data_IF_660121885121
#
_entry.id   IF_660121885121
#
_cell.length_a   1.000
_cell.length_b   1.000
_cell.length_c   1.000
_cell.angle_alpha   90.00
_cell.angle_beta   90.00
_cell.angle_gamma   90.00
#
_symmetry.space_group_name_H-M   'P 1'
#
loop_
_entity.id
_entity.type
_entity.pdbx_description
1 polymer ?
#
# COMPACT_ATOMS: atom_id res chain seq x y z
N UNK A 1 -7.17 -18.22 -20.18
CA UNK A 1 -6.94 -16.93 -19.92
C UNK A 1 -6.00 -15.99 -20.28
N UNK A 2 -6.57 -14.69 -20.53
CA UNK A 2 -5.40 -13.61 -20.66
C UNK A 2 -4.73 -13.05 -19.85
N UNK A 3 -3.58 -12.90 -19.49
CA UNK A 3 -2.77 -11.69 -18.46
C UNK A 3 -2.62 -10.57 -18.93
N UNK A 4 -3.30 -9.70 -17.83
CA UNK A 4 -3.29 -8.33 -18.55
C UNK A 4 -1.93 -7.72 -17.37
N UNK A 5 -1.70 -6.47 -18.13
CA UNK A 5 -0.94 -5.89 -17.30
C UNK A 5 -1.00 -4.36 -17.21
N UNK A 6 -1.22 -3.63 -15.61
CA UNK A 6 -2.03 -2.97 -15.02
C UNK A 6 -0.65 -2.11 -14.95
N UNK A 7 -0.72 -0.33 -15.67
CA UNK A 7 0.20 0.94 -14.94
C UNK A 7 -0.38 1.22 -14.67
N UNK A 8 -0.22 1.66 -13.46
CA UNK A 8 -0.90 2.79 -12.35
C UNK A 8 0.27 4.32 -12.38
N UNK A 9 0.29 5.10 -12.34
CA UNK A 9 0.55 6.06 -11.66
C UNK A 9 0.39 6.17 -9.92
N UNK A 10 1.55 6.60 -9.53
CA UNK A 10 2.21 6.32 -7.90
C UNK A 10 1.13 7.75 -7.46
N UNK A 11 0.16 7.69 -7.48
CA UNK A 11 -0.87 7.95 -6.95
C UNK A 11 -0.89 7.85 -5.49
N UNK A 12 -1.44 8.39 -4.27
CA UNK A 12 -1.54 8.03 -2.95
C UNK A 12 -2.91 7.33 -2.60
N UNK A 13 -3.52 7.57 -3.77
CA UNK A 13 -5.02 6.53 -3.57
C UNK A 13 -4.34 5.03 -3.48
N UNK A 14 -3.66 4.67 -4.72
CA UNK A 14 -3.18 3.34 -4.87
C UNK A 14 -2.08 2.72 -3.95
N UNK A 15 -1.79 3.81 -3.00
CA UNK A 15 -1.08 3.31 -1.63
C UNK A 15 -1.52 2.84 -0.56
N UNK A 16 -3.11 2.45 -0.69
CA UNK A 16 -4.12 1.97 0.45
C UNK A 16 -3.36 0.68 0.58
N UNK A 17 -3.55 0.34 1.82
CA UNK A 17 -3.28 -1.21 2.33
C UNK A 17 -4.42 -1.56 2.72
N UNK A 18 -4.89 -2.65 2.24
CA UNK A 18 -5.46 -3.81 2.79
C UNK A 18 -6.52 -3.54 4.31
N UNK A 19 -7.21 -3.54 5.01
CA UNK A 19 -8.23 -3.66 5.98
C UNK A 19 -6.94 -4.47 7.01
N UNK A 20 -6.76 -5.46 7.03
CA UNK A 20 -5.93 -6.29 7.62
C UNK A 20 -4.70 -6.40 7.20
N UNK A 21 -3.82 -5.36 6.72
CA UNK A 21 -2.47 -5.00 6.85
C UNK A 21 -1.88 -4.97 8.06
N UNK A 22 -0.50 -4.95 7.94
CA UNK A 22 0.28 -4.92 8.58
C UNK A 22 0.58 -3.16 8.99
N UNK A 23 0.23 -2.53 10.37
CA UNK A 23 0.25 -1.45 10.37
C UNK A 23 0.89 -1.45 12.25
N UNK A 24 2.42 -1.40 12.25
CA UNK A 24 2.82 -1.20 13.66
C UNK A 24 1.78 0.49 14.31
N UNK A 25 1.60 1.71 13.78
CA UNK A 25 1.12 2.76 14.25
C UNK A 25 -0.39 2.54 14.49
N UNK A 26 -1.39 1.54 14.23
CA UNK A 26 -2.20 1.16 14.76
C UNK A 26 -2.30 0.10 15.60
N UNK A 27 -1.25 -0.29 16.49
CA UNK A 27 -1.61 -1.08 16.98
C UNK A 27 -1.37 -0.98 18.25
N UNK A 28 -1.99 -0.99 19.63
CA UNK A 28 -2.04 -0.78 21.10
C UNK A 28 -0.86 -1.86 21.68
N UNK A 29 -0.47 -1.30 22.91
CA UNK A 29 1.04 -1.43 23.44
C UNK A 29 1.12 -2.97 23.91
N UNK A 30 -0.17 -3.34 24.48
CA UNK A 30 -0.38 -4.62 24.66
C UNK A 30 -1.90 -5.17 24.17
N UNK A 31 -2.13 -6.05 24.23
CA UNK A 31 -2.80 -7.24 23.43
C UNK A 31 -4.69 -6.66 23.75
N UNK A 32 -4.97 -6.80 22.93
CA UNK A 32 -6.48 -6.47 22.47
C UNK A 32 -6.87 -4.98 22.87
N UNK A 33 -7.89 -4.98 23.20
CA UNK A 33 -8.15 -2.66 23.32
C UNK A 33 -9.41 -3.03 21.85
N UNK A 34 -9.16 -1.82 21.45
CA UNK A 34 -9.66 -0.93 20.30
C UNK A 34 -8.80 -0.80 19.16
N UNK A 35 -8.68 -2.21 18.90
CA UNK A 35 -7.29 -2.05 17.81
C UNK A 35 -7.95 -3.32 16.62
N UNK A 36 -7.30 -2.76 15.30
CA UNK A 36 -7.66 -3.71 13.85
C UNK A 36 -7.17 -5.07 14.08
N UNK A 37 -7.49 -6.12 13.76
CA UNK A 37 -6.96 -7.66 13.34
C UNK A 37 -5.81 -7.59 12.26
N UNK A 38 -5.53 -7.55 12.35
CA UNK A 38 -4.06 -7.70 10.89
C UNK A 38 -3.29 -9.18 10.86
N UNK A 39 -3.45 -9.15 9.83
CA UNK A 39 -3.34 -10.82 9.14
C UNK A 39 -1.49 -11.25 9.81
N UNK A 40 -1.66 -12.49 9.80
CA UNK A 40 -0.55 -13.37 10.10
C UNK A 40 0.54 -12.71 8.77
N UNK A 41 2.10 -13.34 9.43
CA UNK A 41 3.10 -13.38 8.79
C UNK A 41 4.56 -13.90 8.73
N UNK A 42 5.32 -13.84 8.26
CA UNK A 42 6.33 -14.35 8.91
C UNK A 42 7.66 -13.95 8.72
N UNK A 43 7.98 -14.07 9.97
CA UNK A 43 9.21 -12.92 10.59
C UNK A 43 10.38 -12.79 9.10
N UNK A 44 10.85 -11.59 8.74
CA UNK A 44 11.59 -11.75 8.00
C UNK A 44 12.75 -12.31 7.78
N UNK A 45 13.68 -12.49 7.12
CA UNK A 45 14.90 -13.07 6.94
C UNK A 45 15.68 -11.69 7.06
N UNK A 46 15.63 -10.58 7.32
CA UNK A 46 16.57 -9.85 7.85
C UNK A 46 16.32 -9.30 9.22
N UNK A 47 15.38 -10.16 10.02
CA UNK A 47 15.49 -10.09 11.26
C UNK A 47 16.90 -10.02 12.30
N UNK A 48 17.19 -9.34 13.28
CA UNK A 48 18.48 -9.49 13.87
C UNK A 48 18.46 -10.68 14.84
N UNK A 49 17.49 -11.42 15.22
CA UNK A 49 17.67 -12.83 15.74
C UNK A 49 17.72 -13.99 14.73
N UNK A 50 18.12 -14.27 14.25
CA UNK A 50 18.58 -15.77 13.55
C UNK A 50 17.62 -16.94 13.70
N UNK A 51 17.32 -17.23 14.74
CA UNK A 51 16.64 -17.76 15.33
C UNK A 51 15.12 -17.51 15.56
N UNK A 52 14.25 -17.03 14.74
CA UNK A 52 13.18 -16.24 14.68
C UNK A 52 13.29 -16.07 12.81
N UNK A 53 13.86 -15.91 11.91
CA UNK A 53 13.60 -15.50 10.42
C UNK A 53 13.09 -17.04 10.01
N UNK A 54 12.14 -16.39 9.30
CA UNK A 54 11.05 -17.40 8.84
C UNK A 54 10.39 -18.22 9.06
N UNK A 55 10.31 -17.93 10.60
CA UNK A 55 9.00 -18.73 11.72
C UNK A 55 7.86 -17.40 11.30
N UNK A 56 6.74 -18.38 11.37
CA UNK A 56 5.37 -18.14 11.32
C UNK A 56 4.95 -17.21 12.16
N UNK A 57 4.64 -16.25 12.09
CA UNK A 57 4.22 -14.93 13.30
C UNK A 57 2.37 -14.84 13.19
N UNK A 58 1.70 -15.21 14.47
CA UNK A 58 0.53 -15.00 14.65
C UNK A 58 0.05 -13.24 14.99
N UNK A 59 -0.56 -13.03 14.56
CA UNK A 59 -0.81 -11.23 15.05
C UNK A 59 -2.24 -11.63 15.93
N UNK A 60 -2.64 -12.30 16.39
CA UNK A 60 -3.47 -12.58 17.04
C UNK A 60 -3.13 -13.99 18.28
N UNK A 61 -3.35 -13.60 19.78
CA UNK A 61 -3.40 -14.57 20.53
C UNK A 61 -4.18 -15.95 20.34
N UNK A 62 -3.61 -16.87 21.23
CA UNK A 62 -4.69 -18.25 20.99
C UNK A 62 -6.18 -18.15 21.22
N UNK A 63 -6.50 -16.74 21.88
CA UNK A 63 -8.04 -16.68 22.39
C UNK A 63 -8.73 -15.73 21.61
N UNK A 64 -8.17 -15.32 20.69
CA UNK A 64 -8.73 -14.67 19.14
C UNK A 64 -8.41 -13.17 19.41
N UNK A 65 -7.62 -12.77 20.22
CA UNK A 65 -7.54 -11.09 20.20
C UNK A 65 -6.13 -10.57 19.70
N UNK A 66 -6.51 -9.44 19.17
CA UNK A 66 -5.01 -8.81 18.19
C UNK A 66 -4.12 -8.72 19.69
N UNK A 67 -2.66 -9.10 18.87
CA UNK A 67 -1.66 -9.00 19.94
C UNK A 67 -1.31 -7.28 19.35
N UNK A 68 -0.59 -6.34 20.93
CA UNK A 68 0.23 -5.40 20.84
C UNK A 68 1.41 -5.28 20.86
N UNK A 69 2.22 -4.40 20.44
CA UNK A 69 3.24 -4.45 19.81
C UNK A 69 4.05 -4.74 20.68
N UNK A 70 3.71 -4.91 22.14
CA UNK A 70 4.95 -5.96 23.14
C UNK A 70 4.89 -7.56 22.89
N UNK A 71 4.07 -7.80 22.76
CA UNK A 71 4.02 -8.86 22.64
C UNK A 71 4.87 -9.83 20.69
N UNK A 72 4.31 -8.99 20.03
CA UNK A 72 4.72 -9.29 18.73
C UNK A 72 6.70 -8.69 18.80
N UNK A 73 7.19 -7.83 19.58
CA UNK A 73 8.15 -7.48 19.25
C UNK A 73 8.78 -8.75 20.06
N UNK A 74 8.74 -8.93 21.11
CA UNK A 74 9.21 -9.91 21.97
C UNK A 74 9.35 -11.33 21.64
N UNK A 75 8.31 -11.71 20.52
CA UNK A 75 8.20 -12.74 19.71
C UNK A 75 9.22 -12.98 18.75
N UNK A 76 9.56 -11.52 18.37
CA UNK A 76 10.49 -11.67 17.19
C UNK A 76 11.96 -11.53 17.95
N UNK A 77 12.38 -11.60 19.39
CA UNK A 77 13.50 -11.48 19.77
C UNK A 77 14.03 -9.99 20.34
N UNK A 78 13.30 -9.12 20.24
CA UNK A 78 13.88 -7.67 20.26
C UNK A 78 13.53 -7.79 21.97
N UNK A 79 14.84 -6.93 22.57
CA UNK A 79 14.83 -6.00 23.91
C UNK A 79 13.87 -5.08 23.95
N UNK A 80 12.89 -4.98 24.55
CA UNK A 80 11.95 -3.56 24.41
C UNK A 80 12.29 -2.87 25.81
N UNK A 81 13.04 -3.42 26.24
CA UNK A 81 13.44 -2.88 27.95
C UNK A 81 13.71 -1.32 27.95
N UNK A 82 12.41 -0.44 28.74
CA UNK A 82 12.80 0.92 28.33
C UNK A 82 12.68 1.85 27.40
N UNK A 83 11.87 0.87 26.22
CA UNK A 83 11.21 2.09 25.09
C UNK A 83 9.57 1.83 25.45
N UNK A 84 9.58 3.11 25.07
CA UNK A 84 7.91 3.67 25.27
C UNK A 84 7.44 2.95 23.60
N UNK A 85 5.93 3.15 24.12
CA UNK A 85 5.09 2.87 22.63
C UNK A 85 5.43 3.64 22.03
N UNK A 86 5.38 4.93 21.29
CA UNK A 86 5.04 6.01 20.61
C UNK A 86 6.07 7.16 20.85
N UNK A 87 6.82 8.13 20.27
CA UNK A 87 7.14 9.20 20.17
C UNK A 87 6.13 10.13 20.34
N UNK A 88 6.53 11.32 21.03
CA UNK A 88 5.87 12.59 21.43
C UNK A 88 6.56 13.87 21.75
N UNK A 89 6.70 14.72 20.37
CA UNK A 89 6.13 14.48 18.92
C UNK A 89 6.22 13.00 17.97
N UNK A 90 5.94 13.06 16.97
CA UNK A 90 6.22 11.30 16.66
C UNK A 90 7.32 11.50 15.75
N UNK A 91 8.06 10.58 16.33
CA UNK A 91 9.69 10.72 15.21
C UNK A 91 9.24 10.84 14.08
N UNK A 92 10.45 11.18 13.72
CA UNK A 92 10.83 11.38 12.31
C UNK A 92 11.12 9.52 11.71
N UNK A 93 10.44 9.51 10.04
CA UNK A 93 10.39 8.02 9.82
C UNK A 93 11.91 7.77 9.58
N UNK A 94 12.77 8.22 9.66
CA UNK A 94 14.41 7.68 9.69
C UNK A 94 14.92 7.75 10.78
N UNK A 95 14.09 7.86 11.84
CA UNK A 95 14.80 7.49 13.10
C UNK A 95 14.79 6.23 13.30
N UNK A 96 15.44 5.20 13.76
CA UNK A 96 15.90 3.75 14.24
C UNK A 96 15.83 3.52 15.25
N UNK A 97 14.58 2.92 15.79
CA UNK A 97 14.36 1.78 17.04
C UNK A 97 13.95 2.84 18.60
N UNK A 98 13.78 3.82 18.03
CA UNK A 98 13.48 4.98 19.37
C UNK A 98 12.47 4.51 20.04
N UNK A 99 11.34 3.73 19.70
CA UNK A 99 10.32 3.04 20.12
C UNK A 99 9.16 2.31 19.40
N UNK A 100 8.73 1.43 20.34
CA UNK A 100 7.96 0.22 19.95
C UNK A 100 7.23 0.30 18.42
N UNK A 101 6.77 0.90 18.08
CA UNK A 101 6.02 1.54 16.89
C UNK A 101 7.08 1.66 15.78
N UNK A 102 8.03 2.39 16.19
CA UNK A 102 9.08 2.83 15.04
C UNK A 102 10.00 1.81 14.88
N UNK A 103 10.46 1.04 15.88
CA UNK A 103 11.34 -0.17 15.68
C UNK A 103 10.10 -1.73 14.83
N UNK A 104 9.00 -1.78 15.20
CA UNK A 104 8.40 -2.61 14.47
C UNK A 104 7.71 -2.11 13.00
N UNK A 105 7.67 -0.69 12.86
CA UNK A 105 7.39 -0.39 11.39
C UNK A 105 8.55 -0.48 10.57
N UNK A 106 9.52 -0.85 11.17
CA UNK A 106 10.90 -0.80 9.82
C UNK A 106 11.18 -2.15 9.93
N UNK A 107 10.11 -3.52 10.24
CA UNK A 107 10.43 -4.85 9.75
C UNK A 107 9.99 -4.72 8.37
N UNK A 108 10.67 -5.23 7.90
CA UNK A 108 10.59 -5.79 6.40
C UNK A 108 8.93 -6.16 5.87
N UNK A 109 8.46 -6.96 6.84
CA UNK A 109 7.06 -7.33 6.78
C UNK A 109 6.16 -6.35 7.03
N UNK A 110 6.45 -5.37 7.87
CA UNK A 110 5.36 -3.89 7.80
C UNK A 110 5.46 -2.91 7.11
N UNK A 111 7.17 -3.10 6.57
CA UNK A 111 7.42 -1.96 5.59
C UNK A 111 6.82 -2.01 4.17
N UNK A 112 6.96 -3.64 3.57
CA UNK A 112 6.61 -3.96 1.98
C UNK A 112 5.68 -4.53 2.07
N UNK A 113 4.23 -3.90 2.79
CA UNK A 113 3.08 -4.26 2.59
C UNK A 113 2.47 -4.13 1.53
N UNK A 114 1.88 -5.03 0.57
CA UNK A 114 1.09 -4.64 -0.72
C UNK A 114 -0.19 -4.09 -0.45
N UNK A 115 -0.20 -2.86 -2.02
CA UNK A 115 -1.56 -2.03 -1.75
C UNK A 115 -2.81 -3.08 -1.85
N UNK A 116 -3.24 -2.29 -1.87
CA UNK A 116 -5.19 -3.34 -2.11
C UNK A 116 -5.16 -3.46 -3.25
N UNK A 117 -5.14 -2.76 -4.45
CA UNK A 117 -4.74 -2.34 -5.31
C UNK A 117 -4.29 -3.71 -6.07
N UNK A 118 -2.97 -3.65 -5.65
CA UNK A 118 -1.91 -4.56 -6.57
C UNK A 118 -2.43 -6.08 -5.84
N UNK A 119 -2.90 -6.14 -4.62
CA UNK A 119 -3.35 -7.62 -4.45
C UNK A 119 -4.67 -8.23 -5.01
N UNK A 120 -5.37 -7.39 -5.42
CA UNK A 120 -6.59 -7.26 -6.25
C UNK A 120 -6.01 -7.68 -7.43
N UNK A 121 -5.30 -7.33 -7.96
CA UNK A 121 -4.98 -7.45 -9.40
C UNK A 121 -4.36 -8.85 -9.69
N UNK A 122 -2.97 -9.03 -8.62
CA UNK A 122 -2.00 -10.41 -8.46
C UNK A 122 -3.56 -11.80 -8.41
N UNK A 123 -4.27 -11.59 -7.73
CA UNK A 123 -5.58 -12.69 -7.20
C UNK A 123 -6.36 -12.79 -8.36
N UNK A 124 -6.63 -11.64 -9.15
CA UNK A 124 -7.09 -11.99 -10.64
C UNK A 124 -6.37 -12.82 -11.57
N UNK A 125 -5.14 -12.95 -11.57
CA UNK A 125 -4.17 -13.16 -12.64
C UNK A 125 -3.31 -12.71 -13.16
N UNK A 126 -3.34 -11.26 -13.06
CA UNK A 126 -2.96 -10.03 -13.69
C UNK A 126 -1.81 -9.34 -13.27
N UNK A 127 -0.90 -8.80 -13.61
CA UNK A 127 0.38 -8.15 -13.13
C UNK A 127 0.01 -6.50 -12.87
N UNK A 128 0.50 -6.08 -11.97
CA UNK A 128 0.48 -4.80 -11.48
C UNK A 128 1.91 -4.28 -11.29
N UNK A 129 2.34 -2.94 -12.24
CA UNK A 129 3.61 -2.07 -11.69
C UNK A 129 3.23 -0.72 -12.21
N UNK A 130 3.78 -0.17 -10.52
CA UNK A 130 3.58 1.54 -10.20
C UNK A 130 4.52 2.53 -10.58
N UNK A 131 4.17 3.52 -11.56
CA UNK A 131 5.31 4.50 -12.15
C UNK A 131 6.28 5.07 -10.77
N UNK A 132 7.52 5.57 -11.17
CA UNK A 132 7.81 6.78 -9.98
C UNK A 132 6.71 7.84 -10.05
N UNK A 133 7.06 8.37 -8.51
CA UNK A 133 6.67 9.96 -8.24
C UNK A 133 6.52 11.11 -8.89
N UNK A 134 5.76 11.44 -9.18
CA UNK A 134 6.43 12.56 -10.37
C UNK A 134 7.05 12.65 -11.78
N UNK A 135 6.93 11.62 -12.38
CA UNK A 135 7.22 11.00 -13.68
C UNK A 135 6.30 10.91 -14.45
N UNK A 136 4.66 12.04 -14.70
CA UNK A 136 3.94 11.86 -15.42
C UNK A 136 4.37 11.60 -17.07
N UNK A 137 5.71 12.15 -17.51
CA UNK A 137 6.45 11.46 -18.60
C UNK A 137 6.49 9.69 -19.03
N UNK A 138 6.28 9.15 -17.94
CA UNK A 138 6.54 8.04 -17.85
C UNK A 138 5.20 7.52 -17.99
N UNK A 139 4.25 7.63 -18.17
CA UNK A 139 2.25 7.70 -17.73
C UNK A 139 1.53 7.80 -19.46
N UNK A 140 1.70 6.46 -20.03
CA UNK A 140 1.31 6.45 -21.45
C UNK A 140 0.04 7.46 -21.27
N UNK A 141 -1.17 6.54 -20.57
CA UNK A 141 -2.21 7.74 -19.99
C UNK A 141 -2.48 9.19 -20.21
N UNK A 142 -1.10 9.50 -20.27
CA UNK A 142 -1.28 10.83 -20.51
C UNK A 142 -1.08 11.81 -21.67
N UNK A 143 -0.36 10.34 -22.43
CA UNK A 143 -0.04 11.17 -24.04
C UNK A 143 -1.52 10.67 -24.26
N UNK A 144 -2.49 9.51 -24.26
CA UNK A 144 -3.84 9.57 -24.65
C UNK A 144 -5.03 10.53 -23.83
N UNK A 145 -4.61 11.41 -22.72
CA UNK A 145 -5.67 12.25 -22.22
C UNK A 145 -4.73 13.70 -23.22
N UNK A 146 -3.79 13.76 -23.35
CA UNK A 146 -3.51 15.03 -24.39
C UNK A 146 -4.15 15.23 -25.48
N UNK A 147 -4.58 14.09 -26.23
CA UNK A 147 -4.86 13.95 -27.60
C UNK A 147 -6.55 14.03 -27.13
N UNK A 148 -6.44 13.30 -26.47
CA UNK A 148 -8.28 13.28 -26.33
C UNK A 148 -8.80 14.71 -25.85
N UNK A 149 -7.71 15.43 -24.86
CA UNK A 149 -8.58 16.57 -24.72
C UNK A 149 -8.41 17.64 -25.72
N UNK A 150 -7.50 17.52 -26.69
CA UNK A 150 -6.83 18.27 -27.87
C UNK A 150 -8.61 18.04 -28.80
N UNK A 151 -8.74 17.00 -29.45
CA UNK A 151 -10.05 16.84 -29.80
C UNK A 151 -10.86 16.87 -28.85
N UNK A 152 -11.46 16.89 -28.32
CA UNK A 152 -12.68 17.21 -27.20
C UNK A 152 -12.62 19.01 -27.16
N UNK A 153 -11.20 20.14 -27.20
CA UNK A 153 -11.51 21.24 -27.78
C UNK A 153 -12.14 21.66 -28.93
N UNK A 154 -12.41 20.90 -29.79
CA UNK A 154 -12.26 21.31 -31.19
C UNK A 154 -13.90 21.28 -31.60
N UNK A 155 -14.66 20.14 -31.11
CA UNK A 155 -15.83 19.59 -30.76
C UNK A 155 -16.74 21.26 -30.24
N UNK A 156 -17.71 21.59 -31.16
CA UNK A 156 -18.85 22.13 -30.33
C UNK A 156 -19.82 21.29 -28.93
N UNK A 157 -20.20 21.82 -28.03
CA UNK A 157 -20.90 21.30 -26.86
C UNK A 157 -21.97 22.13 -26.41
N UNK A 158 -23.23 21.98 -27.30
CA UNK A 158 -24.18 23.49 -26.86
C UNK A 158 -24.84 22.88 -25.05
N UNK A 159 -24.18 21.67 -24.56
CA UNK A 159 -25.14 21.10 -23.21
C UNK A 159 -24.20 20.14 -22.92
N UNK A 160 -24.43 20.04 -21.37
CA UNK A 160 -23.70 18.55 -20.71
C UNK A 160 -24.00 17.37 -21.70
N UNK A 161 -24.96 16.94 -21.74
CA UNK A 161 -25.44 15.63 -22.73
C UNK A 161 -24.37 15.50 -24.08
N UNK A 162 -24.39 16.66 -24.73
CA UNK A 162 -23.50 16.64 -25.70
C UNK A 162 -21.91 16.49 -25.42
N UNK A 163 -21.56 17.66 -24.13
CA UNK A 163 -20.60 16.93 -23.71
C UNK A 163 -20.09 15.77 -23.05
N UNK A 164 -21.05 14.87 -22.54
CA UNK A 164 -20.82 13.43 -21.98
C UNK A 164 -20.63 12.50 -23.86
N UNK A 165 -21.33 12.85 -24.66
CA UNK A 165 -21.01 12.16 -25.37
C UNK A 165 -19.73 11.65 -26.39
N UNK A 166 -19.58 13.71 -26.84
CA UNK A 166 -18.32 13.63 -27.00
C UNK A 166 -17.39 13.22 -26.60
N UNK A 167 -17.43 13.55 -24.58
CA UNK A 167 -15.79 12.85 -24.35
C UNK A 167 -15.74 11.33 -24.40
N UNK A 168 -17.12 10.48 -24.60
CA UNK A 168 -16.98 8.83 -25.00
C UNK A 168 -16.13 8.95 -26.09
N UNK A 169 -16.89 9.44 -27.36
CA UNK A 169 -16.80 9.42 -28.68
C UNK A 169 -15.56 9.61 -29.06
N UNK A 170 -14.74 10.22 -28.49
CA UNK A 170 -13.31 11.02 -28.59
C UNK A 170 -11.97 9.91 -28.05
N UNK A 171 -12.75 9.63 -26.52
CA UNK A 171 -11.81 8.45 -25.70
C UNK A 171 -11.93 6.93 -26.73
N UNK A 172 -13.32 6.66 -27.00
CA UNK A 172 -13.22 5.67 -28.13
C UNK A 172 -12.12 5.71 -29.32
N UNK A 173 -12.22 6.64 -29.81
CA UNK A 173 -11.73 7.25 -30.99
C UNK A 173 -10.12 7.75 -30.92
N UNK A 174 -9.72 7.18 -29.65
CA UNK A 174 -7.95 7.45 -29.13
C UNK A 174 -7.23 6.20 -30.08
N UNK A 175 -6.14 6.97 -31.21
CA UNK A 175 -5.76 6.26 -31.78
C UNK A 175 -4.97 5.35 -31.46
N UNK A 176 -4.45 3.75 -31.15
CA UNK A 176 -3.71 2.73 -30.62
C UNK A 176 -2.20 3.48 -30.55
N UNK A 177 -2.01 4.00 -31.80
CA UNK A 177 -0.67 4.58 -31.58
C UNK A 177 -0.24 5.38 -30.68
N UNK A 178 -1.46 5.98 -30.25
CA UNK A 178 -1.13 7.15 -29.14
C UNK A 178 -0.82 6.92 -27.85
N UNK A 179 -1.15 5.28 -27.43
CA UNK A 179 -1.15 4.51 -26.58
C UNK A 179 0.19 4.07 -26.36
#
# INVERSE_FOLDING_TARGET
GYQALFIFDNSSAHASLPLDALKAFEMNKSDGGKQWRQRDTIIPQSNPDETKQGLAQKMTTASGVPKGLKSVLEEQGFDITGLKMKCSPVCPFESMGCCMVQLLSQQEDFINQVSMLEEFIDEAGHLCIFLPKFHCELDNIEMSWGWCKYQYREVSKPNFTAAKQAAAEILDSCPVEVL
#
